data_IF_934351648985
#
_entry.id   IF_934351648985
#
_cell.length_a   1.000
_cell.length_b   1.000
_cell.length_c   1.000
_cell.angle_alpha   90.00
_cell.angle_beta   90.00
_cell.angle_gamma   90.00
#
_symmetry.space_group_name_H-M   'P 1'
#
loop_
_entity.id
_entity.type
_entity.pdbx_description
1 polymer ?
#
# COMPACT_ATOMS: atom_id res chain seq x y z
N UNK A 1 -13.41 -5.86 -2.80
CA UNK A 1 -12.50 -5.04 -1.57
C UNK A 1 -11.18 -5.67 -2.39
N UNK A 2 -11.05 -6.54 -3.36
CA UNK A 2 -9.95 -6.95 -4.79
C UNK A 2 -9.64 -5.77 -5.09
N UNK A 3 -10.63 -4.61 -6.05
CA UNK A 3 -10.47 -3.78 -6.92
C UNK A 3 -9.55 -2.52 -6.24
N UNK A 4 -9.94 -2.44 -4.59
CA UNK A 4 -9.58 -1.21 -3.88
C UNK A 4 -8.07 -1.23 -3.70
N UNK A 5 -7.64 -3.07 -3.44
CA UNK A 5 -6.06 -3.25 -3.45
C UNK A 5 -5.43 -3.07 -4.69
N UNK A 6 -5.98 -3.80 -5.82
CA UNK A 6 -5.47 -3.57 -6.81
C UNK A 6 -5.30 -1.85 -7.32
N UNK A 7 -5.85 -1.22 -7.02
CA UNK A 7 -6.22 -0.01 -7.23
C UNK A 7 -5.11 0.82 -6.77
N UNK A 8 -5.08 0.60 -5.50
CA UNK A 8 -3.81 0.98 -4.56
C UNK A 8 -2.41 0.50 -5.17
N UNK A 9 -2.23 -0.33 -5.79
CA UNK A 9 -1.05 -1.03 -6.46
C UNK A 9 -0.63 -0.36 -7.47
N UNK A 10 -2.03 0.08 -8.66
CA UNK A 10 -1.35 0.32 -9.85
C UNK A 10 -0.66 1.73 -9.46
N UNK A 11 -1.18 3.00 -8.55
CA UNK A 11 -1.39 4.10 -7.99
C UNK A 11 0.23 4.06 -7.42
N UNK A 12 0.66 3.11 -6.97
CA UNK A 12 1.92 3.33 -6.28
C UNK A 12 2.75 3.24 -7.11
N UNK A 13 2.83 2.18 -8.12
CA UNK A 13 3.37 1.83 -9.16
C UNK A 13 3.89 3.02 -10.06
N UNK A 14 2.46 4.19 -10.01
CA UNK A 14 2.87 5.13 -10.88
C UNK A 14 3.35 5.98 -10.30
N UNK A 15 3.27 6.18 -9.03
CA UNK A 15 4.07 7.58 -8.35
C UNK A 15 5.41 7.09 -8.21
N UNK A 16 5.72 5.79 -8.24
CA UNK A 16 7.15 5.15 -8.47
C UNK A 16 7.74 5.69 -10.11
N UNK A 17 7.22 5.72 -10.70
CA UNK A 17 7.29 5.37 -12.09
C UNK A 17 7.38 7.28 -12.44
N UNK A 18 6.98 7.73 -11.73
CA UNK A 18 6.92 9.11 -12.12
C UNK A 18 7.89 9.86 -11.23
N UNK A 19 8.60 9.35 -10.65
CA UNK A 19 10.03 9.83 -9.88
C UNK A 19 11.47 9.94 -10.92
N UNK A 20 11.54 10.91 -11.18
CA UNK A 20 12.72 11.56 -11.93
C UNK A 20 13.99 11.49 -10.98
N UNK A 21 14.23 11.24 -9.93
CA UNK A 21 15.28 11.57 -9.39
C UNK A 21 15.09 10.44 -7.76
N UNK A 22 16.28 10.63 -7.57
CA UNK A 22 16.27 9.72 -5.67
C UNK A 22 15.24 10.82 -5.09
N UNK A 23 15.37 11.78 -4.67
CA UNK A 23 14.54 12.67 -3.79
C UNK A 23 12.87 11.90 -3.92
N UNK A 24 12.17 12.14 -5.60
CA UNK A 24 11.28 11.91 -5.91
C UNK A 24 10.55 10.45 -4.75
N UNK A 25 11.91 9.16 -5.40
CA UNK A 25 12.00 7.77 -5.23
C UNK A 25 11.60 7.93 -3.83
N UNK A 26 12.41 8.58 -2.96
CA UNK A 26 11.77 8.63 -1.52
C UNK A 26 10.57 9.49 -0.86
N UNK A 27 10.48 10.22 -1.66
CA UNK A 27 8.71 10.85 -1.61
C UNK A 27 7.81 9.54 -1.60
N UNK A 28 7.90 9.26 -2.94
CA UNK A 28 7.20 8.42 -2.90
C UNK A 28 6.90 7.14 -2.37
N UNK A 29 8.13 6.51 -1.84
CA UNK A 29 8.76 5.60 -0.76
C UNK A 29 7.82 5.67 0.71
N UNK A 30 7.86 7.16 1.39
CA UNK A 30 7.35 7.65 2.30
C UNK A 30 5.97 7.52 2.03
N UNK A 31 5.33 7.89 1.00
CA UNK A 31 3.79 8.17 0.93
C UNK A 31 2.99 6.91 0.59
N UNK A 32 4.26 5.84 0.13
CA UNK A 32 3.39 4.22 0.33
C UNK A 32 3.72 3.70 1.62
N UNK A 33 4.97 3.54 2.55
CA UNK A 33 5.44 2.91 3.39
C UNK A 33 5.56 3.80 4.58
N UNK A 34 5.42 4.77 4.49
CA UNK A 34 5.63 6.03 6.10
C UNK A 34 4.37 5.65 6.86
N UNK A 35 4.87 6.40 8.20
CA UNK A 35 3.83 6.11 9.54
C UNK A 35 2.56 6.36 9.00
N UNK A 36 2.26 7.13 8.17
CA UNK A 36 0.82 7.82 7.63
C UNK A 36 0.85 7.49 5.92
N UNK A 37 1.64 6.67 5.51
CA UNK A 37 1.69 6.18 4.39
C UNK A 37 -0.09 5.06 3.81
N UNK A 38 -0.26 5.05 2.58
CA UNK A 38 -1.50 4.67 2.12
C UNK A 38 -0.94 3.28 2.39
N UNK A 39 -0.17 2.30 2.06
CA UNK A 39 -0.44 1.11 3.17
C UNK A 39 -0.48 1.09 4.10
N UNK A 40 0.85 1.21 5.12
CA UNK A 40 0.56 1.51 6.70
C UNK A 40 -1.23 1.99 6.79
N UNK A 41 -1.52 2.91 6.40
CA UNK A 41 -2.67 3.06 6.81
C UNK A 41 -3.91 2.13 6.22
N UNK A 42 -3.99 1.48 5.24
CA UNK A 42 -4.67 0.32 5.17
C UNK A 42 -4.69 -1.13 5.87
N UNK A 43 -2.98 -1.06 6.33
CA UNK A 43 -3.08 -2.28 7.39
C UNK A 43 -3.51 -1.86 9.07
N UNK A 44 -3.44 -0.63 9.20
CA UNK A 44 -3.78 -0.19 10.50
C UNK A 44 -5.94 -0.32 10.83
N UNK A 45 -6.06 -0.45 9.44
CA UNK A 45 -7.69 -0.56 9.17
C UNK A 45 -8.36 -1.92 9.48
N UNK A 46 -7.50 -2.70 9.37
CA UNK A 46 -7.76 -4.79 9.06
C UNK A 46 -7.81 -4.87 10.51
N UNK A 47 -7.40 -3.94 11.75
CA UNK A 47 -7.69 -4.30 13.27
C UNK A 47 -9.27 -4.16 13.39
N UNK A 48 -10.09 -3.95 12.33
CA UNK A 48 -11.63 -3.45 12.46
C UNK A 48 -12.63 -4.71 11.47
N UNK A 49 -11.75 -5.45 11.10
CA UNK A 49 -12.06 -6.51 10.34
C UNK A 49 -12.52 -7.99 11.47
N UNK A 50 -12.84 -8.86 10.84
CA UNK A 50 -13.48 -10.44 11.13
C UNK A 50 -12.10 -10.84 11.14
N UNK A 51 -11.91 -12.17 11.76
CA UNK A 51 -10.64 -12.75 11.65
C UNK A 51 -10.07 -13.72 10.18
N UNK A 52 -11.08 -13.92 9.74
CA UNK A 52 -10.94 -14.58 8.38
C UNK A 52 -10.57 -13.46 7.29
N UNK A 53 -11.70 -12.09 7.17
CA UNK A 53 -11.12 -11.19 6.36
C UNK A 53 -10.28 -10.61 6.50
N UNK A 54 -9.42 -10.11 8.01
CA UNK A 54 -8.26 -9.69 8.11
C UNK A 54 -7.39 -10.79 7.72
N UNK A 55 -7.17 -11.82 7.94
CA UNK A 55 -6.01 -12.69 7.45
C UNK A 55 -6.49 -12.55 5.69
N UNK A 56 -7.38 -12.67 5.25
CA UNK A 56 -6.90 -12.11 3.64
C UNK A 56 -6.68 -11.05 2.72
N UNK A 57 -7.17 -10.01 3.56
CA UNK A 57 -7.10 -8.63 3.35
C UNK A 57 -5.36 -8.11 3.67
N UNK A 58 -4.80 -8.75 4.49
CA UNK A 58 -4.03 -8.99 5.37
C UNK A 58 -2.36 -9.17 4.46
N UNK A 59 -2.89 -10.54 3.77
CA UNK A 59 -1.85 -11.36 3.11
C UNK A 59 -2.01 -10.43 1.65
N UNK A 60 -3.14 -10.10 1.13
CA UNK A 60 -3.37 -9.16 -0.49
C UNK A 60 -2.68 -7.41 0.04
N UNK A 61 -2.68 -7.00 1.14
CA UNK A 61 -1.75 -5.47 1.44
C UNK A 61 -0.26 -5.96 1.36
N UNK A 62 0.16 -7.13 2.32
CA UNK A 62 1.62 -7.67 1.96
C UNK A 62 2.05 -8.08 0.96
N UNK A 63 1.57 -8.45 -0.55
CA UNK A 63 1.66 -8.99 -1.77
C UNK A 63 1.67 -7.30 -2.37
N UNK A 64 1.25 -6.35 -2.06
CA UNK A 64 1.51 -5.06 -2.41
C UNK A 64 2.56 -4.42 -1.57
N UNK A 65 2.85 -4.62 -0.94
CA UNK A 65 4.27 -4.43 -0.44
C UNK A 65 5.44 -4.87 -0.10
N UNK A 66 5.46 -5.97 -1.52
CA UNK A 66 6.26 -6.57 -1.47
C UNK A 66 7.04 -6.50 -3.03
N UNK A 67 6.02 -6.10 -3.98
CA UNK A 67 6.11 -6.01 -5.08
C UNK A 67 6.43 -4.72 -5.60
#
# INVERSE_FOLDING_TARGET
MTTDIQSLQDELLADVAAASDMAGLESARVAALGKKGRITAQMKGLGQLAPEERRDAGAALNKVKEA
#
